data_IF_537822837917
#
_entry.id   IF_537822837917
#
_cell.length_a   1.000
_cell.length_b   1.000
_cell.length_c   1.000
_cell.angle_alpha   90.00
_cell.angle_beta   90.00
_cell.angle_gamma   90.00
#
_symmetry.space_group_name_H-M   'P 1'
#
loop_
_entity.id
_entity.type
_entity.pdbx_description
1 polymer ?
#
# COMPACT_ATOMS: atom_id res chain seq x y z
N UNK A 1 7.62 0.29 25.31
CA UNK A 1 6.33 0.31 24.79
C UNK A 1 5.94 -1.32 24.43
N UNK A 2 4.87 -1.53 24.51
CA UNK A 2 4.12 -2.95 24.51
C UNK A 2 3.00 -2.66 23.71
N UNK A 3 2.91 -3.73 22.67
CA UNK A 3 2.03 -3.91 21.94
C UNK A 3 1.30 -5.06 21.93
N UNK A 4 -0.15 -4.79 22.12
CA UNK A 4 -1.22 -5.82 22.23
C UNK A 4 -1.82 -6.09 21.16
N UNK A 5 -1.19 -7.70 20.92
CA UNK A 5 -1.90 -8.55 19.55
C UNK A 5 -3.30 -8.60 20.18
N UNK A 6 -4.42 -8.44 19.22
CA UNK A 6 -6.46 -8.93 19.57
C UNK A 6 -6.94 -9.37 18.38
N UNK A 7 -7.18 -10.39 19.07
CA UNK A 7 -8.64 -11.24 18.34
C UNK A 7 -9.45 -10.42 17.23
N UNK A 8 -10.15 -11.05 16.61
CA UNK A 8 -11.12 -9.90 15.68
C UNK A 8 -12.39 -10.16 16.34
N UNK A 9 -12.36 -10.36 17.63
CA UNK A 9 -13.39 -9.92 18.50
C UNK A 9 -12.79 -8.64 19.70
N UNK A 10 -11.39 -8.09 19.72
CA UNK A 10 -10.74 -7.33 20.38
C UNK A 10 -10.52 -7.60 21.63
N UNK A 11 -10.34 -9.30 22.03
CA UNK A 11 -9.65 -9.47 22.93
C UNK A 11 -8.72 -9.28 22.69
N UNK A 12 -7.20 -9.46 23.80
CA UNK A 12 -6.07 -9.51 23.82
C UNK A 12 -5.62 -11.31 23.48
N UNK A 13 -4.90 -11.12 22.90
CA UNK A 13 -4.45 -12.52 22.31
C UNK A 13 -2.99 -12.87 22.78
N UNK A 14 -2.65 -11.56 22.50
CA UNK A 14 -1.13 -11.76 23.23
C UNK A 14 -0.47 -10.63 23.28
N UNK A 15 0.42 -10.50 24.51
CA UNK A 15 1.13 -8.94 24.42
C UNK A 15 2.89 -9.58 24.29
N UNK A 16 3.24 -7.93 23.73
CA UNK A 16 4.80 -8.40 23.60
C UNK A 16 5.58 -7.14 23.38
N UNK A 17 6.73 -6.83 23.89
CA UNK A 17 7.61 -5.44 23.40
C UNK A 17 7.74 -5.71 22.08
N UNK A 18 7.87 -4.31 21.98
CA UNK A 18 9.00 -3.75 20.57
C UNK A 18 10.21 -4.26 20.64
N UNK A 19 10.38 -5.32 19.89
CA UNK A 19 11.67 -5.74 20.16
C UNK A 19 12.48 -5.10 19.44
N UNK A 20 14.40 -4.99 19.16
CA UNK A 20 15.13 -4.85 17.84
C UNK A 20 14.77 -5.16 17.04
N UNK A 21 14.77 -5.11 15.61
CA UNK A 21 14.66 -5.53 14.56
C UNK A 21 12.84 -5.69 14.24
N UNK A 22 12.12 -5.54 15.33
CA UNK A 22 10.78 -4.79 14.50
C UNK A 22 10.90 -3.34 13.56
N UNK A 23 10.07 -3.75 12.81
CA UNK A 23 9.70 -2.41 11.69
C UNK A 23 8.69 -2.05 11.35
N UNK A 24 8.52 -1.04 11.19
CA UNK A 24 7.40 -0.42 10.58
C UNK A 24 7.72 0.11 8.93
N UNK A 25 7.18 -0.13 7.69
CA UNK A 25 6.93 0.06 6.81
C UNK A 25 5.78 0.58 5.99
N UNK A 26 6.29 1.63 5.44
CA UNK A 26 4.96 2.64 4.52
C UNK A 26 5.66 2.72 3.18
N UNK A 27 5.34 2.24 1.80
CA UNK A 27 5.70 2.31 0.97
C UNK A 27 3.81 3.08 0.29
N UNK A 28 3.72 4.52 -0.28
CA UNK A 28 2.68 4.63 -0.81
C UNK A 28 2.06 3.74 -2.20
N UNK A 29 1.08 3.81 -1.92
CA UNK A 29 0.36 2.81 -3.03
C UNK A 29 0.71 1.27 -3.10
N UNK A 30 1.77 0.64 -2.54
CA UNK A 30 2.85 -0.07 -2.71
C UNK A 30 2.34 -1.03 -1.27
N UNK A 31 2.95 -0.73 -0.31
CA UNK A 31 2.47 -1.45 1.07
C UNK A 31 2.77 -0.75 2.34
N UNK A 32 2.04 -1.16 3.46
CA UNK A 32 1.93 -0.49 4.74
C UNK A 32 1.88 -1.93 5.63
N UNK A 33 2.98 -2.27 6.59
CA UNK A 33 2.91 -3.17 7.40
C UNK A 33 3.62 -2.79 8.45
N UNK A 34 3.70 -3.31 9.70
CA UNK A 34 4.67 -3.64 10.50
C UNK A 34 4.94 -5.40 10.85
N UNK A 35 6.52 -5.22 10.88
CA UNK A 35 6.98 -6.71 11.19
C UNK A 35 6.54 -6.24 12.88
N UNK A 36 6.48 -7.55 13.54
CA UNK A 36 7.16 -7.09 15.20
C UNK A 36 8.34 -9.04 15.19
N UNK A 37 9.45 -8.49 15.78
CA UNK A 37 9.87 -9.72 16.28
C UNK A 37 10.17 -10.05 17.80
N UNK A 38 9.75 -11.34 18.08
CA UNK A 38 9.97 -11.57 19.34
C UNK A 38 10.10 -13.39 19.32
N UNK A 39 10.80 -13.80 20.33
CA UNK A 39 10.85 -15.42 20.75
C UNK A 39 10.61 -15.66 22.13
N UNK A 40 9.36 -16.84 21.68
CA UNK A 40 9.07 -17.36 23.38
C UNK A 40 9.15 -19.13 23.42
N UNK A 41 9.12 -19.49 24.78
CA UNK A 41 9.28 -20.72 24.97
C UNK A 41 8.34 -21.81 24.57
N UNK A 42 6.81 -21.42 24.21
CA UNK A 42 5.90 -21.97 23.86
C UNK A 42 5.73 -21.53 22.62
N UNK A 43 4.67 -22.03 21.53
CA UNK A 43 3.99 -21.54 20.59
C UNK A 43 2.49 -20.93 20.75
N UNK A 44 2.37 -19.86 20.61
CA UNK A 44 1.66 -19.14 20.26
C UNK A 44 1.01 -19.20 18.46
N UNK A 45 -0.29 -19.18 18.33
CA UNK A 45 -0.90 -19.25 17.40
C UNK A 45 -1.53 -18.23 16.63
N UNK A 46 -1.24 -17.62 15.46
CA UNK A 46 -1.97 -16.36 15.42
C UNK A 46 -3.34 -16.68 14.19
N UNK A 47 -4.46 -16.16 14.04
CA UNK A 47 -5.24 -16.32 13.06
C UNK A 47 -5.72 -15.10 12.06
N UNK A 48 -6.45 -15.49 10.98
CA UNK A 48 -6.43 -14.48 10.00
C UNK A 48 -7.30 -13.41 10.80
N UNK A 49 -7.18 -12.02 10.67
CA UNK A 49 -7.81 -10.94 11.30
C UNK A 49 -7.38 -10.29 12.88
N UNK A 50 -6.37 -11.40 13.22
CA UNK A 50 -5.49 -11.16 14.42
C UNK A 50 -5.00 -9.80 14.40
N UNK A 51 -4.94 -8.29 15.44
CA UNK A 51 -4.36 -7.42 14.31
C UNK A 51 -3.90 -6.49 15.99
N UNK A 52 -3.56 -5.44 15.35
CA UNK A 52 -3.24 -4.20 16.61
C UNK A 52 -4.14 -2.94 15.87
N UNK A 53 -4.44 -2.28 16.97
CA UNK A 53 -5.19 -0.90 17.14
C UNK A 53 -4.82 -0.21 18.04
N UNK A 54 -3.75 0.80 17.84
CA UNK A 54 -2.82 1.37 18.43
C UNK A 54 -2.61 2.74 17.46
N UNK A 55 -1.78 3.55 18.94
CA UNK A 55 -0.89 5.06 17.74
C UNK A 55 0.12 4.37 16.71
N UNK A 56 0.13 2.81 16.39
CA UNK A 56 1.17 3.04 15.41
C UNK A 56 -0.09 2.91 14.00
N UNK A 57 -1.25 2.80 14.73
CA UNK A 57 -2.36 2.54 13.30
C UNK A 57 -3.40 0.68 13.75
N UNK A 58 -4.04 0.66 12.76
CA UNK A 58 -4.63 -0.12 12.62
C UNK A 58 -3.83 -1.03 12.00
N UNK A 59 -3.63 -2.65 11.96
CA UNK A 59 -2.82 -3.83 11.25
C UNK A 59 -3.41 -5.40 11.77
N UNK A 60 -3.49 -5.91 10.57
CA UNK A 60 -3.87 -7.05 10.76
C UNK A 60 -3.34 -8.30 10.12
N UNK A 61 -3.36 -9.43 10.51
CA UNK A 61 -2.95 -10.52 10.23
C UNK A 61 -3.72 -11.05 8.80
N UNK A 62 -3.25 -10.79 7.29
CA UNK A 62 -4.21 -10.93 6.56
C UNK A 62 -3.51 -12.27 6.13
N UNK A 63 -2.12 -12.71 5.84
CA UNK A 63 -1.99 -13.93 5.66
C UNK A 63 -1.73 -14.85 6.70
N UNK A 64 -1.66 -16.25 6.46
CA UNK A 64 -1.71 -17.35 7.28
C UNK A 64 -0.28 -17.33 7.94
N UNK A 65 0.31 -17.72 9.11
CA UNK A 65 1.76 -16.94 9.87
C UNK A 65 1.75 -18.42 10.49
N UNK A 66 3.23 -19.72 10.45
CA UNK A 66 3.89 -19.98 11.50
C UNK A 66 5.22 -19.40 11.95
N UNK A 67 4.66 -19.51 13.85
CA UNK A 67 6.26 -19.77 14.32
C UNK A 67 7.44 -20.76 13.69
N UNK A 68 8.34 -20.03 13.66
CA UNK A 68 9.61 -21.35 13.45
C UNK A 68 9.86 -21.50 15.15
N UNK A 69 10.65 -22.77 14.94
CA UNK A 69 11.02 -23.71 16.31
C UNK A 69 12.66 -23.31 16.13
N UNK A 70 12.93 -23.07 16.92
CA UNK A 70 14.40 -22.64 16.61
C UNK A 70 15.39 -23.60 17.61
N UNK A 71 16.09 -24.62 16.82
CA UNK A 71 16.77 -25.78 17.50
C UNK A 71 17.98 -25.25 18.65
N UNK A 72 18.49 -24.12 18.43
CA UNK A 72 19.50 -23.47 19.79
C UNK A 72 19.29 -22.95 20.77
N UNK A 73 18.45 -22.22 20.65
CA UNK A 73 17.44 -21.55 21.97
C UNK A 73 16.17 -22.60 22.65
N UNK A 74 15.45 -24.05 22.37
CA UNK A 74 14.64 -24.66 22.29
C UNK A 74 13.52 -23.80 22.25
N UNK A 75 13.18 -22.72 21.59
CA UNK A 75 11.86 -22.01 21.56
C UNK A 75 11.50 -21.76 20.05
N UNK A 76 10.47 -21.02 20.32
CA UNK A 76 9.84 -20.67 18.53
C UNK A 76 9.89 -18.63 18.26
N UNK A 77 10.75 -18.80 17.33
CA UNK A 77 10.90 -17.69 16.79
C UNK A 77 10.16 -16.35 16.05
N UNK A 78 9.76 -15.38 16.14
CA UNK A 78 8.54 -14.88 15.52
C UNK A 78 9.05 -13.75 14.69
N UNK A 79 8.20 -13.72 13.48
CA UNK A 79 8.69 -12.54 12.41
C UNK A 79 7.41 -12.14 12.22
N UNK A 80 6.26 -11.83 12.99
CA UNK A 80 4.84 -11.77 12.71
C UNK A 80 4.95 -10.34 11.77
N UNK A 81 4.06 -10.54 10.99
CA UNK A 81 3.91 -9.59 9.61
C UNK A 81 2.59 -8.93 9.75
N UNK A 82 2.04 -7.86 9.85
CA UNK A 82 0.51 -7.23 10.04
C UNK A 82 0.85 -6.35 8.98
N UNK A 83 -0.67 -6.34 8.39
CA UNK A 83 -0.50 -5.43 7.35
C UNK A 83 -1.91 -4.36 7.87
N UNK A 84 -1.76 -2.65 6.86
CA UNK A 84 -2.55 -2.49 7.23
C UNK A 84 -4.04 -2.37 7.05
N UNK A 85 -4.91 -2.62 7.67
CA UNK A 85 -6.29 -3.13 8.00
C UNK A 85 -6.66 -3.24 6.19
N UNK A 86 -6.93 -2.07 5.44
CA UNK A 86 -7.04 -2.66 4.28
C UNK A 86 -6.79 -3.23 2.89
N UNK A 87 -5.49 -3.83 3.86
CA UNK A 87 -4.63 -4.39 2.61
C UNK A 87 -4.86 -5.93 2.37
N UNK A 88 -6.16 -6.09 2.97
CA UNK A 88 -7.01 -7.41 2.85
C UNK A 88 -7.87 -7.23 1.76
N UNK A 89 -7.83 -6.15 0.45
CA UNK A 89 -8.67 -6.06 -0.22
C UNK A 89 -8.08 -6.38 -1.76
N UNK A 90 -7.00 -6.62 -1.36
CA UNK A 90 -6.11 -7.22 -2.37
C UNK A 90 -6.29 -8.84 -2.73
N UNK A 91 -7.33 -9.35 -1.92
CA UNK A 91 -7.92 -10.99 -2.00
C UNK A 91 -9.14 -10.41 -2.43
N UNK A 92 -9.39 -9.30 -2.64
CA UNK A 92 -11.30 -9.19 -3.24
C UNK A 92 -11.76 -8.88 -4.36
N UNK A 93 -11.97 -9.24 -5.40
CA UNK A 93 -12.22 -8.61 -6.80
C UNK A 93 -12.71 -7.54 -6.94
N UNK A 94 -12.99 -6.61 -7.82
CA UNK A 94 -13.47 -5.22 -8.22
C UNK A 94 -14.62 -5.54 -9.21
N UNK A 95 -15.81 -5.74 -8.79
CA UNK A 95 -16.94 -5.97 -9.58
C UNK A 95 -17.99 -4.69 -10.30
N UNK A 96 -18.29 -4.96 -11.69
CA UNK A 96 -19.47 -3.84 -11.81
C UNK A 96 -20.49 -4.46 -11.55
N UNK A 97 -21.72 -4.06 -11.18
CA UNK A 97 -22.88 -4.78 -10.54
C UNK A 97 -24.54 -3.88 -11.15
N UNK A 98 -24.57 -3.94 -12.73
CA UNK A 98 -25.40 -3.15 -13.27
C UNK A 98 -27.07 -3.56 -12.65
N UNK A 99 -27.93 -3.44 -12.87
CA UNK A 99 -29.22 -2.73 -12.37
C UNK A 99 -29.94 -4.12 -12.41
N UNK A 100 -29.85 -4.99 -13.76
CA UNK A 100 -30.52 -5.95 -14.14
C UNK A 100 -29.68 -7.07 -14.50
N UNK A 101 -28.17 -7.61 -13.96
CA UNK A 101 -27.47 -8.32 -14.46
C UNK A 101 -26.42 -8.50 -13.71
N UNK A 102 -25.68 -9.89 -13.45
CA UNK A 102 -24.87 -10.37 -12.13
C UNK A 102 -24.08 -9.33 -12.67
N UNK A 103 -22.73 -9.95 -11.55
CA UNK A 103 -21.56 -9.14 -10.98
C UNK A 103 -20.75 -9.15 -12.15
N UNK A 104 -19.86 -8.54 -12.94
CA UNK A 104 -18.92 -8.79 -14.19
C UNK A 104 -17.60 -8.03 -13.27
N UNK A 105 -16.80 -9.29 -13.33
CA UNK A 105 -15.27 -9.12 -13.40
C UNK A 105 -14.48 -8.44 -14.26
N UNK A 106 -14.76 -8.40 -15.46
CA UNK A 106 -14.22 -8.42 -16.82
C UNK A 106 -15.15 -6.80 -17.60
N UNK A 107 -15.03 -5.22 -17.07
CA UNK A 107 -15.84 -4.97 -17.58
C UNK A 107 -14.77 -3.52 -18.02
N UNK A 108 -15.49 -2.24 -18.57
CA UNK A 108 -14.87 -0.88 -18.77
C UNK A 108 -15.66 0.10 -18.65
N UNK A 109 -15.06 1.33 -18.43
CA UNK A 109 -16.21 2.07 -17.67
C UNK A 109 -15.22 3.53 -18.20
N UNK A 110 -15.93 4.40 -19.24
CA UNK A 110 -15.49 5.64 -19.62
C UNK A 110 -16.22 6.75 -18.83
N UNK A 111 -15.86 7.15 -17.74
CA UNK A 111 -16.25 8.12 -16.56
C UNK A 111 -15.68 9.19 -16.25
N UNK A 112 -15.77 9.77 -15.51
CA UNK A 112 -14.62 10.79 -14.17
C UNK A 112 -14.09 9.83 -13.27
N UNK A 113 -13.20 9.98 -12.32
CA UNK A 113 -12.61 9.30 -11.21
C UNK A 113 -13.87 9.48 -10.47
N UNK A 114 -14.39 10.37 -9.88
CA UNK A 114 -15.13 10.39 -8.93
C UNK A 114 -15.97 8.86 -9.41
N UNK A 115 -16.66 9.41 -10.38
CA UNK A 115 -17.82 8.06 -11.39
C UNK A 115 -17.13 6.26 -10.38
N UNK A 116 -15.55 6.53 -11.21
CA UNK A 116 -15.06 4.94 -10.94
C UNK A 116 -15.11 4.86 -9.04
N UNK A 117 -14.48 5.70 -8.32
CA UNK A 117 -14.80 5.93 -6.76
C UNK A 117 -16.08 5.43 -6.21
N UNK A 118 -17.10 6.03 -6.86
CA UNK A 118 -18.29 5.91 -6.48
C UNK A 118 -18.54 3.76 -6.58
N UNK A 119 -18.50 3.06 -7.39
CA UNK A 119 -18.45 2.10 -8.01
C UNK A 119 -17.43 1.09 -6.82
N UNK A 120 -16.61 1.52 -6.35
CA UNK A 120 -15.35 1.16 -5.84
C UNK A 120 -16.62 1.51 -4.32
N UNK A 121 -16.78 2.02 -3.90
CA UNK A 121 -17.19 2.42 -2.33
C UNK A 121 -18.41 1.40 -2.73
N UNK A 122 -19.21 1.59 -3.60
CA UNK A 122 -20.17 0.45 -3.60
C UNK A 122 -19.83 -1.58 -3.65
N UNK A 123 -18.88 -1.42 -3.73
CA UNK A 123 -17.89 -3.06 -3.63
C UNK A 123 -17.68 -3.02 -2.14
N UNK A 124 -16.91 -1.78 -2.03
CA UNK A 124 -16.97 -1.98 -0.12
C UNK A 124 -18.11 -2.45 0.66
N UNK A 125 -19.19 -1.86 0.37
CA UNK A 125 -20.41 -1.91 1.12
C UNK A 125 -20.78 -2.94 0.93
N UNK A 126 -20.86 -3.57 -0.12
CA UNK A 126 -21.70 -5.12 -0.38
C UNK A 126 -20.53 -6.30 0.24
N UNK A 127 -19.38 -5.88 0.29
CA UNK A 127 -18.23 -6.66 1.34
C UNK A 127 -18.35 -6.35 2.37
N UNK A 128 -19.23 -5.52 3.08
CA UNK A 128 -19.22 -5.11 4.28
C UNK A 128 -17.93 -4.68 5.33
N UNK A 129 -17.09 -3.84 4.26
CA UNK A 129 -16.15 -3.07 5.04
C UNK A 129 -16.18 -1.95 5.38
N UNK A 130 -15.99 -1.94 6.67
CA UNK A 130 -16.30 -0.43 7.49
C UNK A 130 -14.88 -0.45 8.12
N UNK A 131 -14.72 1.05 8.82
CA UNK A 131 -13.45 1.47 9.45
C UNK A 131 -14.16 1.93 10.70
N UNK A 132 -13.91 1.27 11.47
CA UNK A 132 -14.65 1.83 13.53
C UNK A 132 -16.03 1.96 13.15
N UNK A 133 -16.48 0.82 12.18
CA UNK A 133 -18.35 0.96 12.08
C UNK A 133 -18.96 2.28 11.12
N UNK A 134 -17.64 2.90 10.47
CA UNK A 134 -17.93 3.63 9.75
C UNK A 134 -17.87 3.50 8.04
N UNK A 135 -18.93 3.74 7.05
CA UNK A 135 -18.43 3.45 5.75
C UNK A 135 -17.03 4.72 5.42
N UNK A 136 -16.51 3.88 4.77
CA UNK A 136 -15.70 4.04 3.19
C UNK A 136 -16.09 5.63 2.75
N UNK A 137 -15.56 6.67 2.76
CA UNK A 137 -15.47 7.84 1.64
C UNK A 137 -14.50 8.19 1.02
N UNK A 138 -14.40 8.81 0.09
CA UNK A 138 -13.38 9.49 -1.25
C UNK A 138 -13.08 10.92 -0.78
N UNK A 139 -11.97 11.11 -1.07
CA UNK A 139 -11.68 12.36 -1.45
C UNK A 139 -10.80 12.36 -2.31
N UNK A 140 -11.27 14.24 -3.60
CA UNK A 140 -9.89 13.71 -4.66
C UNK A 140 -9.45 15.21 -4.55
N UNK A 141 -7.97 15.83 -4.62
CA UNK A 141 -7.73 16.81 -4.13
C UNK A 141 -8.15 17.87 -5.92
N UNK A 142 -8.28 19.04 -5.65
CA UNK A 142 -8.44 20.03 -7.06
C UNK A 142 -7.95 19.62 -8.02
N UNK A 143 -6.14 19.46 -7.48
CA UNK A 143 -5.14 19.38 -8.49
C UNK A 143 -5.36 17.94 -9.44
N UNK A 144 -6.28 17.22 -9.16
CA UNK A 144 -6.75 16.46 -9.70
C UNK A 144 -7.76 16.30 -11.24
N UNK A 145 -7.51 16.00 -12.02
CA UNK A 145 -7.94 16.39 -13.27
C UNK A 145 -9.86 15.70 -13.69
N UNK A 146 -10.58 16.53 -13.82
CA UNK A 146 -12.17 16.10 -13.72
C UNK A 146 -12.56 15.39 -15.30
N UNK A 147 -11.15 15.45 -16.06
CA UNK A 147 -11.99 14.49 -17.22
C UNK A 147 -12.58 13.37 -17.27
N UNK A 148 -13.06 12.88 -17.96
CA UNK A 148 -13.36 11.42 -18.21
C UNK A 148 -12.51 10.90 -18.94
N UNK A 149 -11.89 9.41 -18.24
CA UNK A 149 -11.14 8.56 -19.16
C UNK A 149 -11.87 7.48 -18.73
N UNK A 150 -11.38 6.58 -19.95
CA UNK A 150 -11.74 4.98 -20.33
C UNK A 150 -10.42 4.16 -19.34
N UNK A 151 -10.92 3.42 -18.57
CA UNK A 151 -10.24 2.39 -17.32
C UNK A 151 -10.96 0.82 -17.50
N UNK A 152 -10.41 -0.24 -17.77
CA UNK A 152 -10.70 -1.59 -18.13
C UNK A 152 -10.24 -1.98 -16.99
N UNK A 153 -11.37 -3.05 -16.11
CA UNK A 153 -10.91 -3.89 -15.21
C UNK A 153 -11.26 -5.02 -15.57
N UNK A 154 -10.26 -5.68 -15.64
CA UNK A 154 -9.80 -7.05 -16.11
C UNK A 154 -9.97 -8.53 -15.21
N UNK A 155 -10.80 -8.88 -14.23
CA UNK A 155 -10.49 -9.41 -13.40
C UNK A 155 -9.99 -8.64 -12.01
N UNK A 156 -9.62 -7.67 -11.74
CA UNK A 156 -8.96 -7.01 -10.97
C UNK A 156 -8.91 -6.48 -9.76
N UNK A 157 -8.52 -6.70 -8.73
CA UNK A 157 -8.49 -6.72 -7.30
C UNK A 157 -8.84 -5.26 -6.70
N UNK A 158 -9.41 -4.94 -5.88
CA UNK A 158 -9.74 -3.95 -5.23
C UNK A 158 -8.27 -2.49 -4.70
N UNK A 159 -7.38 -3.70 -4.46
CA UNK A 159 -6.12 -2.33 -4.50
C UNK A 159 -5.52 -1.96 -5.88
N UNK A 160 -5.19 -2.80 -6.69
CA UNK A 160 -4.91 -2.72 -8.56
C UNK A 160 -5.73 -1.71 -8.63
N UNK A 161 -7.14 -1.91 -8.69
CA UNK A 161 -8.41 -0.97 -8.85
C UNK A 161 -8.00 0.36 -8.49
N UNK A 162 -7.56 0.65 -7.29
CA UNK A 162 -7.10 2.16 -7.09
C UNK A 162 -5.90 2.44 -7.52
N UNK A 163 -4.96 1.52 -8.04
CA UNK A 163 -3.61 2.01 -8.80
C UNK A 163 -3.92 2.53 -10.35
N UNK A 164 -4.67 1.31 -10.68
CA UNK A 164 -4.89 1.68 -12.30
C UNK A 164 -5.79 3.27 -12.23
N UNK A 165 -6.50 3.51 -11.12
CA UNK A 165 -7.59 5.10 -11.19
C UNK A 165 -6.56 5.86 -10.75
N UNK A 166 -5.59 5.91 -10.23
CA UNK A 166 -4.68 6.91 -10.14
C UNK A 166 -3.31 7.03 -11.05
N UNK A 167 -3.35 5.40 -11.54
CA UNK A 167 -2.14 5.93 -12.80
C UNK A 167 -3.11 6.54 -13.87
N UNK A 168 -4.31 6.79 -13.95
CA UNK A 168 -5.20 7.03 -15.20
C UNK A 168 -5.17 7.96 -14.96
N UNK A 169 -5.18 8.97 -13.60
CA UNK A 169 -5.53 10.16 -13.73
C UNK A 169 -4.18 10.97 -12.77
N UNK A 170 -3.18 10.51 -13.50
CA UNK A 170 -1.81 11.12 -12.79
C UNK A 170 -1.52 11.20 -11.91
N UNK A 171 -1.66 10.31 -10.55
CA UNK A 171 -1.88 11.14 -9.13
C UNK A 171 -1.64 9.78 -8.53
N UNK A 172 -1.37 10.17 -6.88
CA UNK A 172 -1.02 9.01 -5.87
C UNK A 172 -3.02 8.76 -5.40
N UNK A 173 -2.63 7.28 -4.76
CA UNK A 173 -3.91 7.10 -3.65
C UNK A 173 -3.57 6.88 -2.17
N UNK A 174 -4.23 6.93 -1.32
CA UNK A 174 -3.34 6.47 -0.07
C UNK A 174 -5.12 6.54 1.20
N UNK A 175 -5.09 5.95 2.14
CA UNK A 175 -6.28 5.99 2.71
C UNK A 175 -5.37 6.36 4.08
N UNK A 176 -6.88 7.05 4.64
CA UNK A 176 -6.42 7.60 5.90
C UNK A 176 -7.64 7.41 7.11
N UNK A 177 -7.66 6.96 7.46
CA UNK A 177 -8.85 6.16 8.17
C UNK A 177 -10.14 5.67 7.46
N UNK A 178 -11.19 6.43 7.69
CA UNK A 178 -12.28 5.73 6.72
C UNK A 178 -12.02 6.25 5.03
N UNK A 179 -11.36 7.46 5.08
CA UNK A 179 -10.84 8.36 3.66
C UNK A 179 -10.10 7.61 2.88
N UNK A 180 -10.63 7.20 1.65
CA UNK A 180 -9.64 6.86 0.15
C UNK A 180 -9.33 8.09 -0.45
N UNK A 181 -7.97 8.98 -0.23
CA UNK A 181 -7.78 10.10 -0.79
C UNK A 181 -7.12 9.61 -2.33
N UNK A 182 -7.45 10.53 -3.04
CA UNK A 182 -6.41 11.16 -4.54
C UNK A 182 -6.20 12.13 -4.63
N UNK A 183 -4.69 12.03 -5.07
CA UNK A 183 -3.90 13.73 -4.72
C UNK A 183 -2.59 13.44 -4.60
N UNK A 184 -2.03 14.11 -4.81
CA UNK A 184 -0.22 14.30 -4.36
C UNK A 184 -0.28 13.97 -2.71
N UNK A 185 0.49 13.08 -2.38
CA UNK A 185 0.41 12.92 -1.05
C UNK A 185 1.84 13.76 -0.56
N UNK A 186 1.40 14.70 -0.32
CA UNK A 186 2.82 15.59 0.27
C UNK A 186 2.74 15.59 1.58
N UNK A 187 3.65 15.81 2.63
CA UNK A 187 3.94 16.52 3.62
C UNK A 187 3.42 18.14 3.95
N UNK A 188 2.74 18.95 4.39
CA UNK A 188 2.40 20.32 4.44
C UNK A 188 3.71 21.22 5.41
N UNK A 189 4.18 20.11 5.88
CA UNK A 189 5.69 20.84 7.01
C UNK A 189 6.79 20.15 6.48
N UNK A 190 7.83 20.74 5.85
CA UNK A 190 8.84 19.88 5.38
C UNK A 190 9.62 19.21 6.73
N UNK A 191 10.43 18.00 6.53
CA UNK A 191 10.78 17.49 7.91
C UNK A 191 12.74 17.84 7.77
N UNK A 192 13.03 19.03 8.64
CA UNK A 192 14.50 18.74 8.04
C UNK A 192 15.24 17.91 8.99
N UNK A 193 16.06 17.30 7.75
CA UNK A 193 17.15 16.32 7.90
C UNK A 193 18.11 16.94 9.18
N UNK A 194 18.69 17.04 10.69
CA UNK A 194 20.04 17.74 10.97
C UNK A 194 20.85 16.38 11.02
N UNK A 195 21.36 16.47 10.34
CA UNK A 195 23.13 15.06 10.75
C UNK A 195 23.96 16.46 11.66
N UNK A 196 24.31 15.75 12.53
CA UNK A 196 25.47 16.32 13.57
C UNK A 196 25.81 14.91 13.94
N UNK A 197 27.28 15.55 14.60
CA UNK A 197 28.24 15.25 15.86
C UNK A 197 27.64 14.00 16.80
N UNK A 198 27.81 12.50 16.96
CA UNK A 198 27.90 12.31 18.05
C UNK A 198 27.55 12.84 19.66
N UNK A 199 27.86 13.80 20.04
CA UNK A 199 28.23 14.46 20.71
C UNK A 199 26.60 15.11 21.38
N UNK A 200 26.07 16.12 20.54
CA UNK A 200 24.69 16.26 20.51
C UNK A 200 23.37 15.91 20.19
N UNK A 201 23.30 14.77 20.73
CA UNK A 201 22.42 13.72 20.24
C UNK A 201 20.53 15.06 20.82
N UNK A 202 20.62 16.30 21.19
CA UNK A 202 18.77 16.31 20.85
C UNK A 202 18.51 17.40 20.05
N UNK A 203 19.69 17.19 18.55
CA UNK A 203 18.66 17.66 18.14
C UNK A 203 19.34 17.01 16.40
N UNK A 204 20.07 15.80 16.63
CA UNK A 204 19.82 15.21 15.36
C UNK A 204 19.29 14.20 15.41
N UNK A 205 18.43 14.44 14.05
CA UNK A 205 17.56 13.35 13.99
C UNK A 205 17.75 12.17 12.03
N UNK A 206 19.14 12.08 12.50
CA UNK A 206 20.03 11.41 10.99
C UNK A 206 21.19 10.74 11.85
N UNK A 207 21.73 9.68 12.02
CA UNK A 207 21.96 9.18 12.49
C UNK A 207 23.84 8.08 11.59
N UNK A 208 23.20 8.32 10.27
CA UNK A 208 24.03 8.21 9.31
C UNK A 208 23.23 8.26 7.58
N UNK A 209 24.11 8.90 6.98
CA UNK A 209 23.47 9.86 5.75
C UNK A 209 24.75 8.64 4.62
N UNK A 210 24.56 8.02 3.46
CA UNK A 210 25.06 7.73 2.83
C UNK A 210 24.73 7.74 1.51
N UNK A 211 25.61 8.30 0.13
CA UNK A 211 25.55 8.69 -0.96
C UNK A 211 25.72 7.61 -1.66
N UNK A 212 24.55 6.58 -2.56
CA UNK A 212 24.88 5.81 -3.07
C UNK A 212 25.14 6.54 -4.50
N UNK A 213 25.58 6.06 -5.28
CA UNK A 213 25.54 6.55 -7.01
C UNK A 213 24.43 5.76 -7.50
N UNK A 214 23.38 5.83 -7.88
CA UNK A 214 22.47 4.95 -8.77
C UNK A 214 23.39 4.56 -10.06
N UNK A 215 23.31 3.27 -10.17
CA UNK A 215 23.80 2.40 -11.51
C UNK A 215 22.94 3.04 -12.87
N UNK A 216 22.66 4.16 -12.85
CA UNK A 216 21.61 4.85 -13.80
C UNK A 216 23.24 4.69 -15.15
N UNK A 217 22.72 4.43 -16.19
CA UNK A 217 23.58 4.75 -17.28
C UNK A 217 23.04 5.65 -17.97
N UNK A 218 24.21 6.41 -17.68
CA UNK A 218 23.59 7.52 -18.70
C UNK A 218 24.60 7.74 -19.98
N UNK A 219 23.26 7.66 -21.05
CA UNK A 219 23.40 7.74 -22.23
C UNK A 219 23.95 9.19 -22.43
N UNK A 220 25.31 9.74 -23.21
CA UNK A 220 25.61 10.78 -23.38
C UNK A 220 25.06 10.95 -25.09
N UNK A 221 25.00 10.17 -25.58
CA UNK A 221 24.36 10.21 -26.80
C UNK A 221 23.04 9.33 -27.47
N UNK A 222 22.10 9.91 -27.63
CA UNK A 222 20.66 9.63 -27.72
C UNK A 222 21.01 9.35 -29.17
N UNK A 223 20.62 8.24 -30.20
CA UNK A 223 20.33 8.08 -31.32
C UNK A 223 18.88 8.01 -31.36
N UNK A 224 17.78 8.60 -31.92
CA UNK A 224 17.03 8.56 -32.48
C UNK A 224 16.76 7.60 -33.65
N UNK A 225 16.22 6.43 -33.14
CA UNK A 225 15.74 5.36 -34.38
C UNK A 225 13.90 5.54 -34.67
N UNK A 226 13.65 6.05 -35.93
CA UNK A 226 12.48 6.27 -36.59
C UNK A 226 11.95 4.46 -36.37
N UNK A 227 10.37 4.48 -36.34
CA UNK A 227 9.98 3.34 -37.23
C UNK A 227 9.96 3.37 -38.38
N UNK A 228 10.50 1.98 -39.01
CA UNK A 228 10.57 1.96 -40.95
C UNK A 228 9.22 2.14 -41.15
N UNK A 229 7.91 2.22 -40.10
CA UNK A 229 6.64 2.15 -40.62
C UNK A 229 6.61 3.72 -41.46
N UNK A 230 5.94 4.07 -42.87
CA UNK A 230 5.84 5.12 -43.60
C UNK A 230 6.91 5.72 -43.58
N UNK A 231 8.29 5.08 -43.76
CA UNK A 231 9.44 6.09 -44.37
C UNK A 231 9.59 5.48 -45.41
N UNK A 232 9.35 6.30 -46.79
CA UNK A 232 9.74 5.79 -48.45
C UNK A 232 11.43 5.34 -48.24
N UNK A 233 11.48 4.42 -49.22
CA UNK A 233 13.20 3.67 -49.10
C UNK A 233 13.81 4.96 -49.64
N UNK A 234 13.74 6.07 -50.23
CA UNK A 234 13.86 7.17 -50.58
C UNK A 234 14.72 8.00 -49.72
N UNK A 235 14.00 7.93 -48.49
CA UNK A 235 14.72 8.38 -47.15
C UNK A 235 15.53 8.17 -46.45
N UNK A 236 15.94 6.64 -46.60
CA UNK A 236 17.25 6.05 -46.36
C UNK A 236 18.20 6.90 -47.07
N UNK A 237 19.15 7.75 -45.98
CA UNK A 237 20.36 8.38 -46.53
C UNK A 237 21.69 6.63 -45.82
N UNK A 238 21.90 6.12 -47.32
CA UNK A 238 23.58 5.92 -46.44
C UNK A 238 24.22 6.25 -45.49
N UNK A 239 24.82 5.99 -44.89
CA UNK A 239 25.99 5.91 -44.04
C UNK A 239 26.52 5.91 -44.23
#
# INVERSE_FOLDING_TARGET
MTVDIKDATGNIRFSTPINKGSKRKFTLMQEVYITLKFSLEHPVYFNLGDGIDNELGIFELIDLYKPVYNTTTGGYDYELRLDAYYWKWKNKKFFYTPENAGREAGWNLTATLETHLKVFIDNLNVLGYKFRNQEFIFKIDDTVGQSSKLVSYNNTNLIDALTQMAETWECEWWIEDKFIRFGRCEYSSPIDFKAGDLQDTENVNVNSMQRSDSQTTYATRIYPFGSTRNIPDSYRKSL
#
